data_IF_142829417570
#
_entry.id   IF_142829417570
#
_cell.length_a   1.000
_cell.length_b   1.000
_cell.length_c   1.000
_cell.angle_alpha   90.00
_cell.angle_beta   90.00
_cell.angle_gamma   90.00
#
_symmetry.space_group_name_H-M   'P 1'
#
loop_
_entity.id
_entity.type
_entity.pdbx_description
1 polymer ?
#
# COMPACT_ATOMS: atom_id res chain seq x y z
N UNK A 1 -19.10 -14.18 -3.90
CA UNK A 1 -17.76 -14.10 -3.52
C UNK A 1 -18.04 -13.02 -2.53
N UNK A 2 -17.22 -13.01 -1.29
CA UNK A 2 -17.06 -12.71 0.18
C UNK A 2 -16.85 -11.24 -0.66
N UNK A 3 -16.95 -10.36 0.10
CA UNK A 3 -16.17 -9.02 -0.05
C UNK A 3 -15.62 -8.94 0.65
N UNK A 4 -14.14 -8.32 -0.07
CA UNK A 4 -12.75 -7.44 0.35
C UNK A 4 -12.92 -6.65 1.13
N UNK A 5 -11.89 -6.46 2.15
CA UNK A 5 -11.93 -5.17 3.21
C UNK A 5 -11.75 -4.35 2.45
N UNK A 6 -11.19 -4.35 1.20
CA UNK A 6 -11.06 -2.94 0.18
C UNK A 6 -12.61 -2.71 -0.35
N UNK A 7 -13.61 -3.50 -0.48
CA UNK A 7 -14.58 -3.16 -0.93
C UNK A 7 -16.15 -2.21 -0.04
N UNK A 8 -15.55 -2.64 1.48
CA UNK A 8 -16.23 -2.50 2.27
C UNK A 8 -15.51 -1.07 2.74
N UNK A 9 -14.63 -0.50 2.70
CA UNK A 9 -13.95 0.27 2.71
C UNK A 9 -14.07 1.26 1.18
N UNK A 10 -14.55 1.05 0.31
CA UNK A 10 -14.63 1.74 -1.17
C UNK A 10 -16.34 2.17 -0.79
N UNK A 11 -16.82 1.08 -0.33
CA UNK A 11 -18.04 1.40 0.04
C UNK A 11 -18.88 2.87 0.80
N UNK A 12 -18.02 2.99 1.78
CA UNK A 12 -18.21 3.63 3.45
C UNK A 12 -17.35 5.26 2.49
N UNK A 13 -16.62 5.12 2.00
CA UNK A 13 -15.75 6.60 1.22
C UNK A 13 -16.75 7.12 0.31
N UNK A 14 -17.39 5.95 -0.73
CA UNK A 14 -18.46 6.78 -1.72
C UNK A 14 -19.54 7.56 -1.07
N UNK A 15 -20.05 6.70 0.08
CA UNK A 15 -21.13 7.15 1.06
C UNK A 15 -21.11 8.62 1.66
N UNK A 16 -19.83 8.43 2.29
CA UNK A 16 -19.20 10.16 2.72
C UNK A 16 -18.21 10.80 2.00
N UNK A 17 -19.30 10.68 0.40
CA UNK A 17 -18.44 12.15 -0.79
C UNK A 17 -17.19 11.98 -0.97
N UNK A 18 -15.98 10.90 -0.18
CA UNK A 18 -14.68 11.48 0.07
C UNK A 18 -14.16 12.15 -1.57
N UNK A 19 -13.02 12.95 -1.21
CA UNK A 19 -12.47 12.97 -2.49
C UNK A 19 -11.01 12.50 -2.70
N UNK A 20 -10.54 12.14 -3.93
CA UNK A 20 -9.30 11.44 -4.24
C UNK A 20 -9.19 10.20 -3.57
N UNK A 21 -10.07 9.32 -4.12
CA UNK A 21 -10.55 7.89 -3.21
C UNK A 21 -9.84 7.08 -3.47
N UNK A 22 -9.00 7.27 -4.94
CA UNK A 22 -7.99 6.15 -5.59
C UNK A 22 -6.46 6.40 -4.86
N UNK A 23 -6.27 7.58 -4.61
CA UNK A 23 -5.22 8.03 -3.92
C UNK A 23 -4.66 7.78 -2.50
N UNK A 24 -6.47 7.72 -2.10
CA UNK A 24 -6.23 7.23 -0.68
C UNK A 24 -6.28 5.37 -0.54
N UNK A 25 -7.25 4.84 -1.65
CA UNK A 25 -6.54 3.45 -1.72
C UNK A 25 -5.38 3.26 -1.68
N UNK A 26 -5.12 3.60 -2.81
CA UNK A 26 -3.29 3.34 -3.04
C UNK A 26 -2.85 3.79 -2.31
N UNK A 27 -2.50 4.55 -1.57
CA UNK A 27 -1.59 4.92 -0.13
C UNK A 27 -2.00 3.73 0.88
N UNK A 28 -2.82 2.89 1.23
CA UNK A 28 -2.97 2.16 2.04
C UNK A 28 -2.57 0.91 1.75
N UNK A 29 -3.18 0.73 0.37
CA UNK A 29 -3.01 -0.66 0.09
C UNK A 29 -1.42 -0.36 0.07
N UNK A 30 -0.50 0.68 -0.76
CA UNK A 30 1.14 0.54 -0.69
C UNK A 30 1.66 0.53 0.26
N UNK A 31 0.84 1.21 1.75
CA UNK A 31 1.66 1.31 2.87
C UNK A 31 1.47 -0.53 3.62
N UNK A 32 0.35 -0.57 3.32
CA UNK A 32 0.70 -2.47 4.04
C UNK A 32 1.54 -3.61 2.83
N UNK A 33 1.67 -3.04 2.31
CA UNK A 33 2.45 -4.42 1.01
C UNK A 33 3.98 -3.78 1.08
N UNK A 34 4.15 -2.38 1.43
CA UNK A 34 5.66 -2.11 1.83
C UNK A 34 5.97 -2.63 3.58
N UNK A 35 5.20 -2.16 4.44
CA UNK A 35 5.67 -2.56 5.58
C UNK A 35 5.57 -4.01 5.80
N UNK A 36 4.66 -4.99 5.23
CA UNK A 36 5.00 -6.26 5.40
C UNK A 36 5.92 -7.05 4.63
N UNK A 37 6.69 -6.35 3.33
CA UNK A 37 7.39 -7.19 2.64
C UNK A 37 9.13 -6.59 3.57
N UNK A 38 8.95 -5.46 3.98
CA UNK A 38 9.91 -4.80 4.52
C UNK A 38 10.07 -5.55 5.83
N UNK A 39 9.10 -5.80 6.58
CA UNK A 39 9.19 -6.83 7.99
C UNK A 39 9.59 -8.53 7.57
N UNK A 40 9.47 -8.79 6.48
CA UNK A 40 9.39 -10.22 5.68
C UNK A 40 11.06 -10.51 5.46
N UNK A 41 11.93 -9.53 4.87
CA UNK A 41 12.82 -8.92 4.59
C UNK A 41 13.67 -9.07 6.22
N UNK A 42 13.40 -8.50 7.02
CA UNK A 42 14.56 -8.24 8.01
C UNK A 42 14.93 -7.20 7.97
N UNK A 43 14.12 -6.39 7.43
CA UNK A 43 14.56 -4.44 6.93
C UNK A 43 15.46 -4.26 6.29
N UNK A 44 15.69 -5.37 5.18
CA UNK A 44 16.75 -5.46 4.24
C UNK A 44 15.76 -4.47 2.92
N UNK A 45 15.79 -4.01 2.89
CA UNK A 45 15.16 -2.72 1.69
C UNK A 45 15.65 -3.18 0.11
N UNK A 46 16.96 -3.53 0.13
CA UNK A 46 17.36 -4.14 -0.82
C UNK A 46 16.65 -5.55 -1.56
N UNK A 47 16.36 -6.12 -0.60
CA UNK A 47 15.60 -7.37 -1.26
C UNK A 47 14.30 -7.10 -1.26
N UNK A 48 13.71 -6.69 -0.18
CA UNK A 48 12.36 -5.66 -0.24
C UNK A 48 12.08 -5.35 -1.46
N UNK A 49 12.92 -4.03 -2.49
CA UNK A 49 12.53 -3.15 -3.62
C UNK A 49 12.75 -4.67 -4.39
N UNK A 50 13.74 -5.77 -4.77
CA UNK A 50 13.63 -6.56 -5.68
C UNK A 50 12.35 -7.53 -5.73
N UNK A 51 11.98 -7.95 -4.54
CA UNK A 51 10.39 -8.52 -4.34
C UNK A 51 9.37 -7.96 -4.55
N UNK A 52 9.25 -6.85 -4.58
CA UNK A 52 8.13 -5.54 -5.13
C UNK A 52 8.74 -5.70 -6.22
N UNK A 53 9.57 -5.79 -7.19
CA UNK A 53 9.72 -4.87 -8.36
C UNK A 53 10.04 -4.38 -8.46
N UNK A 54 10.68 -3.09 -7.72
CA UNK A 54 10.50 -1.63 -8.19
C UNK A 54 12.08 -0.82 -7.87
N UNK A 55 12.54 0.27 -8.16
CA UNK A 55 13.61 0.60 -7.80
C UNK A 55 13.98 0.78 -6.10
N UNK A 56 15.34 0.37 -5.51
CA UNK A 56 15.41 1.15 -4.21
C UNK A 56 15.51 2.69 -3.92
N UNK A 57 15.05 3.56 -5.12
CA UNK A 57 14.97 5.09 -4.76
C UNK A 57 13.32 5.09 -4.42
N UNK A 58 12.38 4.60 -5.15
CA UNK A 58 11.01 4.58 -5.61
C UNK A 58 10.67 3.69 -3.69
N UNK A 59 11.36 3.16 -3.39
CA UNK A 59 11.02 1.82 -2.38
C UNK A 59 11.37 2.86 -1.16
N UNK A 60 12.52 3.76 -0.82
CA UNK A 60 12.77 4.55 0.05
C UNK A 60 11.72 6.11 0.27
N UNK A 61 11.28 6.01 -1.22
CA UNK A 61 10.16 7.06 -1.22
C UNK A 61 8.82 6.76 -1.02
N UNK A 62 8.17 5.66 -0.93
CA UNK A 62 7.45 5.05 -0.41
C UNK A 62 7.53 5.15 0.96
N UNK A 63 8.38 4.62 2.13
CA UNK A 63 8.93 5.01 3.34
C UNK A 63 8.39 5.94 4.02
N UNK A 64 8.95 7.07 3.11
CA UNK A 64 8.74 8.42 3.72
C UNK A 64 7.67 9.38 3.88
N UNK A 65 6.80 8.77 3.47
CA UNK A 65 4.86 9.14 3.21
C UNK A 65 4.11 7.66 3.62
#
# INVERSE_FOLDING_TARGET
MPETIASVFIKEAIEKKERILYGKIHGEVDRSIFEYVLSFTKENQSEASRILGITRLTFRKRLRY
#
